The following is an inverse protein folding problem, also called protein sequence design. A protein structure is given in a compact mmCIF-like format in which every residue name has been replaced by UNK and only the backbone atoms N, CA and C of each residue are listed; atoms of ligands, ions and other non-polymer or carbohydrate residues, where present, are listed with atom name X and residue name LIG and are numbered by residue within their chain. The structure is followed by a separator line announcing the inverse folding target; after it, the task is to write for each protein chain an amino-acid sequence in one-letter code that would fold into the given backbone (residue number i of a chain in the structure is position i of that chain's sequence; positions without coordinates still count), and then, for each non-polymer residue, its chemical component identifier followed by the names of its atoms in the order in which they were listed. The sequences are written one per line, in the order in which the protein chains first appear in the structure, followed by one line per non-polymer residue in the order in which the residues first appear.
data_IF_646775075721
#
_entry.id   IF_646775075721
#
_cell.length_a   1.000
_cell.length_b   1.000
_cell.length_c   1.000
_cell.angle_alpha   90.00
_cell.angle_beta   90.00
_cell.angle_gamma   90.00
#
_symmetry.space_group_name_H-M   'P 1'
#
loop_
_entity.id
_entity.type
_entity.pdbx_description
1 polymer ?
#
# COMPACT_ATOMS: atom_id res chain seq x y z
N UNK A 1 -5.84 -9.58 -4.95
CA UNK A 1 -5.25 -8.48 -5.96
C UNK A 1 -3.56 -8.63 -5.59
N UNK A 2 -2.56 -9.09 -6.31
CA UNK A 2 -1.01 -8.72 -6.06
C UNK A 2 -0.78 -7.79 -6.61
N UNK A 3 -0.01 -6.88 -5.87
CA UNK A 3 0.81 -5.91 -5.74
C UNK A 3 1.95 -6.05 -5.99
N UNK A 4 2.59 -5.93 -7.42
CA UNK A 4 4.02 -5.49 -7.76
C UNK A 4 4.61 -3.87 -7.99
N UNK A 5 5.17 -3.72 -6.73
CA UNK A 5 5.72 -2.14 -6.93
C UNK A 5 7.06 -2.57 -7.42
N UNK A 6 7.65 -1.98 -8.38
CA UNK A 6 9.01 -1.62 -8.80
C UNK A 6 9.28 -0.62 -7.84
N UNK A 7 11.05 -0.54 -7.35
CA UNK A 7 11.65 -0.29 -7.17
C UNK A 7 13.17 -0.38 -7.22
N UNK A 8 13.64 0.36 -8.26
CA UNK A 8 14.98 0.50 -8.67
C UNK A 8 16.08 0.41 -7.27
N UNK A 9 16.97 -0.04 -7.59
CA UNK A 9 17.89 -0.42 -6.50
C UNK A 9 18.93 0.89 -6.09
N UNK A 10 19.29 1.23 -5.01
CA UNK A 10 20.54 0.58 -3.84
C UNK A 10 19.65 0.69 -2.19
N UNK A 11 20.41 -0.39 -1.64
CA UNK A 11 20.00 -0.68 -0.54
C UNK A 11 19.22 -1.65 0.11
N UNK A 12 19.91 -2.79 1.59
CA UNK A 12 19.19 -3.53 2.02
C UNK A 12 18.06 -2.83 3.29
N UNK A 13 17.12 -3.91 3.51
CA UNK A 13 16.88 -4.62 4.72
C UNK A 13 15.59 -4.77 4.89
N UNK A 14 14.98 -5.35 5.84
CA UNK A 14 13.85 -5.62 6.61
C UNK A 14 13.66 -5.56 7.90
N UNK A 15 12.77 -5.46 8.94
CA UNK A 15 12.51 -4.86 10.19
C UNK A 15 13.04 -5.94 10.91
N UNK A 16 13.54 -6.18 12.07
CA UNK A 16 12.85 -5.04 13.41
C UNK A 16 13.70 -4.93 14.69
N UNK A 17 13.38 -3.59 15.00
CA UNK A 17 13.73 -2.98 16.47
C UNK A 17 13.35 -1.58 16.37
N UNK A 18 12.70 -0.71 17.14
CA UNK A 18 12.78 0.95 16.66
C UNK A 18 13.81 1.51 17.44
N UNK A 19 14.45 1.79 16.68
CA UNK A 19 15.37 3.27 17.00
C UNK A 19 15.25 3.83 15.89
N UNK A 20 14.61 4.85 15.33
CA UNK A 20 14.52 6.04 14.37
C UNK A 20 15.05 6.73 13.75
N UNK A 21 15.31 7.51 12.67
CA UNK A 21 16.15 8.41 12.15
C UNK A 21 15.65 9.09 11.30
N UNK A 22 16.18 10.35 11.58
CA UNK A 22 15.91 11.13 10.21
C UNK A 22 17.24 11.78 9.24
N UNK A 23 16.58 10.96 7.45
CA UNK A 23 17.70 12.00 6.50
C UNK A 23 17.70 12.93 6.33
N UNK A 24 18.76 13.79 5.88
CA UNK A 24 17.79 14.92 5.39
C UNK A 24 18.80 15.17 4.05
N UNK A 25 18.76 15.40 2.90
CA UNK A 25 18.93 15.93 1.66
C UNK A 25 18.28 17.04 1.06
N UNK A 26 19.03 17.84 0.40
CA UNK A 26 19.01 19.06 -0.26
C UNK A 26 18.04 19.48 -1.05
N UNK A 27 17.16 18.03 -1.12
CA UNK A 27 15.67 17.87 -1.91
C UNK A 27 14.42 18.00 -0.51
N UNK A 28 14.74 18.14 0.11
CA UNK A 28 13.89 17.87 1.57
C UNK A 28 13.44 16.55 1.34
N UNK A 29 13.66 15.02 1.13
CA UNK A 29 13.36 14.04 1.45
C UNK A 29 14.15 13.41 2.28
N UNK A 30 12.91 12.84 3.14
CA UNK A 30 13.18 12.62 4.71
C UNK A 30 13.14 11.22 4.19
N UNK A 31 13.97 9.90 5.02
CA UNK A 31 13.63 8.49 4.77
C UNK A 31 13.58 8.45 6.52
N UNK A 32 13.11 7.31 7.09
CA UNK A 32 12.84 6.73 8.61
C UNK A 32 13.52 5.36 8.25
N UNK A 33 15.15 5.23 8.60
CA UNK A 33 15.58 4.13 8.70
C UNK A 33 15.54 3.41 10.20
N UNK A 34 15.34 2.12 10.06
CA UNK A 34 15.52 1.61 11.53
C UNK A 34 16.69 0.46 11.44
N UNK A 35 17.30 -0.36 12.53
CA UNK A 35 17.60 -0.94 12.71
C UNK A 35 17.50 -2.35 13.56
N UNK A 36 18.24 -3.23 13.23
CA UNK A 36 17.66 -4.21 14.27
C UNK A 36 18.29 -4.35 15.67
N UNK A 37 19.68 -3.36 15.74
CA UNK A 37 19.92 -3.18 17.42
C UNK A 37 20.63 -2.07 17.27
N UNK A 38 20.85 -1.31 18.59
CA UNK A 38 21.47 0.23 18.65
C UNK A 38 22.73 0.27 18.27
N UNK A 39 23.26 -0.99 18.28
CA UNK A 39 24.76 -0.86 17.52
C UNK A 39 24.98 -0.91 16.25
N UNK A 40 24.03 -1.19 15.35
CA UNK A 40 23.88 -0.91 13.76
C UNK A 40 23.88 0.02 13.90
N UNK A 41 22.70 1.02 14.48
CA UNK A 41 22.23 2.01 14.52
C UNK A 41 23.21 3.39 14.33
N UNK A 42 24.02 2.72 15.30
CA UNK A 42 25.41 3.92 16.11
C UNK A 42 26.39 3.54 14.77
N UNK A 43 26.72 2.74 14.24
CA UNK A 43 27.72 2.65 13.46
C UNK A 43 27.23 2.80 11.95
N UNK A 44 25.92 3.12 11.80
CA UNK A 44 25.46 3.63 10.42
C UNK A 44 25.60 5.02 10.50
N UNK A 45 25.41 5.51 11.84
CA UNK A 45 25.13 7.20 12.12
C UNK A 45 27.08 7.57 12.30
N UNK A 46 27.77 7.09 12.65
CA UNK A 46 28.92 7.20 12.70
C UNK A 46 29.48 7.06 11.04
N UNK A 47 29.46 5.94 10.37
CA UNK A 47 29.34 6.17 8.83
C UNK A 47 29.22 6.37 7.74
N UNK A 48 27.93 7.21 8.28
CA UNK A 48 27.66 8.27 7.29
C UNK A 48 26.84 9.46 7.48
N UNK A 49 26.58 10.14 8.82
CA UNK A 49 26.02 11.09 9.15
C UNK A 49 27.34 12.30 9.05
N UNK A 50 27.16 13.20 7.76
CA UNK A 50 28.30 14.31 7.59
C UNK A 50 29.33 13.37 6.76
N UNK A 51 29.25 12.61 6.13
CA UNK A 51 29.87 11.91 4.71
C UNK A 51 29.23 12.11 3.51
N UNK A 52 30.15 11.94 2.58
CA UNK A 52 29.46 11.91 1.08
C UNK A 52 29.29 10.46 0.70
N UNK A 53 28.58 10.31 0.43
CA UNK A 53 28.23 8.81 0.02
C UNK A 53 28.20 8.66 -1.63
N UNK A 54 29.34 8.17 -2.02
CA UNK A 54 29.40 7.13 -3.73
C UNK A 54 28.12 6.53 -4.29
N UNK A 55 27.58 6.27 -3.22
CA UNK A 55 26.43 5.39 -4.01
C UNK A 55 24.56 6.08 -4.49
N UNK A 56 24.89 7.64 -3.72
CA UNK A 56 23.92 8.68 -3.80
C UNK A 56 24.82 9.62 -5.06
N UNK A 57 25.59 9.74 -5.38
CA UNK A 57 26.53 10.46 -6.29
C UNK A 57 26.83 11.50 -5.33
N UNK A 58 27.99 10.94 -4.13
CA UNK A 58 28.54 12.28 -3.76
C UNK A 58 27.60 13.48 -2.29
N UNK A 59 26.51 12.87 -2.38
CA UNK A 59 25.88 13.68 -1.94
C UNK A 59 25.60 13.08 -0.02
N UNK A 60 25.59 14.29 0.90
CA UNK A 60 25.66 13.92 1.95
C UNK A 60 24.66 13.28 2.46
N UNK A 61 24.32 12.62 3.73
CA UNK A 61 23.46 12.10 4.34
C UNK A 61 23.68 12.80 5.99
N UNK A 62 22.59 13.59 6.39
CA UNK A 62 22.55 14.10 7.46
C UNK A 62 21.51 12.89 8.54
N UNK A 63 22.00 12.28 9.24
CA UNK A 63 21.59 11.31 10.16
C UNK A 63 21.64 11.77 11.37
N UNK A 64 19.78 11.88 12.11
CA UNK A 64 19.92 11.89 13.30
C UNK A 64 19.03 10.66 14.04
N UNK A 65 18.90 10.36 15.41
CA UNK A 65 18.39 9.51 16.37
C UNK A 65 16.73 10.08 15.89
N UNK A 66 15.76 9.61 15.93
CA UNK A 66 14.30 10.10 15.83
C UNK A 66 13.82 9.92 17.09
N UNK A 67 12.90 10.78 17.66
CA UNK A 67 12.12 10.68 18.92
C UNK A 67 11.18 10.16 18.46
N UNK A 68 10.01 9.42 18.97
CA UNK A 68 8.94 8.83 19.37
C UNK A 68 7.69 10.31 19.72
N UNK A 69 7.14 10.55 18.45
CA UNK A 69 5.97 11.15 18.82
C UNK A 69 5.18 10.84 19.56
N UNK A 70 5.13 11.22 20.90
CA UNK A 70 3.93 11.15 21.65
C UNK A 70 2.60 11.09 20.89
N UNK A 71 1.51 10.42 20.97
CA UNK A 71 0.58 10.26 20.30
C UNK A 71 -0.05 11.23 21.04
N UNK A 72 -0.06 12.16 20.86
CA UNK A 72 -0.87 13.22 21.51
C UNK A 72 -2.65 13.28 21.51
N UNK A 73 -2.88 12.43 22.44
CA UNK A 73 -4.60 12.10 23.25
C UNK A 73 -4.58 13.60 23.29
N UNK A 74 -4.38 14.97 23.10
CA UNK A 74 -4.50 16.27 22.94
C UNK A 74 -4.14 17.10 21.62
N UNK A 75 -5.62 16.96 20.88
CA UNK A 75 -5.74 17.91 19.48
C UNK A 75 -5.12 19.01 20.24
N UNK A 76 -4.05 19.86 20.53
CA UNK A 76 -3.88 21.19 20.38
C UNK A 76 -4.30 21.67 19.02
N UNK A 77 -5.63 22.31 19.05
CA UNK A 77 -6.39 22.71 18.08
C UNK A 77 -4.90 23.86 16.80
N UNK A 78 -3.92 24.16 17.73
CA UNK A 78 -3.24 25.78 16.91
C UNK A 78 -1.80 24.98 16.46
N UNK A 79 -1.56 23.89 16.07
CA UNK A 79 -0.01 24.04 15.23
C UNK A 79 0.05 22.75 14.19
N UNK A 80 -1.01 23.47 13.22
CA UNK A 80 -1.44 22.70 11.77
C UNK A 80 0.17 23.18 11.42
N UNK A 81 0.60 22.33 10.98
CA UNK A 81 1.89 22.33 9.87
C UNK A 81 2.46 20.96 9.66
N UNK A 82 1.10 20.15 9.13
CA UNK A 82 1.70 19.09 8.13
C UNK A 82 0.45 18.47 7.84
N UNK A 83 -0.21 18.33 6.82
CA UNK A 83 -1.32 17.54 5.99
C UNK A 83 -0.96 15.79 5.59
N UNK A 84 0.53 15.65 6.92
CA UNK A 84 0.72 14.24 6.90
C UNK A 84 -0.10 13.22 7.71
N UNK A 85 -0.66 12.48 7.24
CA UNK A 85 -1.36 11.34 7.68
C UNK A 85 -0.62 10.36 8.63
N UNK A 86 -0.75 10.19 9.70
CA UNK A 86 0.60 8.93 10.32
C UNK A 86 0.66 7.64 9.47
N UNK A 87 1.52 6.82 9.10
CA UNK A 87 1.52 5.77 8.93
C UNK A 87 1.67 4.47 9.48
N UNK A 88 0.75 3.91 9.59
CA UNK A 88 1.04 2.89 10.61
C UNK A 88 1.84 1.59 10.05
N UNK A 89 2.59 0.63 11.25
CA UNK A 89 2.95 -0.56 10.60
C UNK A 89 2.16 -1.94 10.67
N UNK A 90 1.21 -1.47 11.90
CA UNK A 90 0.63 -2.45 12.09
C UNK A 90 -0.71 -2.55 12.04
N UNK A 91 -1.37 -3.56 11.63
CA UNK A 91 -2.87 -3.13 11.47
C UNK A 91 -4.25 -3.07 12.31
N UNK A 92 -3.44 -3.47 13.61
CA UNK A 92 -3.97 -3.29 14.72
C UNK A 92 -4.60 -1.61 14.99
N UNK A 93 -3.12 -0.80 14.64
CA UNK A 93 -3.19 0.62 15.09
C UNK A 93 -4.48 1.25 14.45
N UNK A 94 -4.73 0.73 13.42
CA UNK A 94 -5.45 1.60 12.72
C UNK A 94 -7.03 1.48 13.02
N UNK A 95 -7.43 0.85 14.10
CA UNK A 95 -8.98 0.23 14.47
C UNK A 95 -9.88 0.28 13.41
N UNK A 96 -9.21 -0.51 12.14
CA UNK A 96 -10.27 -0.79 11.27
C UNK A 96 -10.54 -2.13 10.90
N UNK A 97 -11.88 -1.92 11.66
CA UNK A 97 -12.36 -3.61 11.42
C UNK A 97 -12.54 -4.65 10.47
N UNK A 98 -11.99 -5.72 10.12
CA UNK A 98 -11.90 -6.31 8.98
C UNK A 98 -10.51 -6.10 8.36
N UNK A 99 -9.55 -5.43 8.89
CA UNK A 99 -8.11 -5.27 7.97
C UNK A 99 -7.33 -6.01 8.80
N UNK A 100 -6.35 -6.90 8.16
CA UNK A 100 -5.33 -7.45 8.88
C UNK A 100 -3.98 -7.66 8.20
N UNK A 101 -3.17 -7.56 8.63
CA UNK A 101 -2.05 -7.62 7.64
C UNK A 101 -1.11 -8.26 7.90
N UNK A 102 -0.67 -9.71 7.62
CA UNK A 102 0.28 -10.93 7.51
C UNK A 102 1.99 -10.40 7.34
N UNK A 103 2.88 -9.97 7.85
CA UNK A 103 4.28 -9.85 7.37
C UNK A 103 4.59 -11.41 6.56
N UNK A 104 5.72 -11.49 6.13
CA UNK A 104 6.82 -12.68 5.71
C UNK A 104 5.72 -13.47 5.07
N UNK A 105 4.28 -13.38 4.81
CA UNK A 105 3.46 -14.15 3.90
C UNK A 105 4.16 -15.44 3.25
N UNK A 106 5.17 -14.65 2.29
CA UNK A 106 5.74 -15.54 1.54
C UNK A 106 7.22 -15.20 2.02
N UNK A 107 8.31 -16.66 1.51
CA UNK A 107 9.38 -15.92 1.76
C UNK A 107 10.23 -15.16 0.15
N UNK A 108 11.83 -15.09 0.73
CA UNK A 108 12.70 -14.41 -0.77
C UNK A 108 12.35 -15.31 -1.81
N UNK A 109 12.24 -16.80 -1.63
CA UNK A 109 12.80 -17.51 -2.70
C UNK A 109 11.13 -17.61 -3.82
N UNK A 110 9.91 -17.35 -2.65
CA UNK A 110 8.51 -17.78 -3.32
C UNK A 110 8.17 -16.15 -4.29
N UNK A 111 8.62 -15.22 -3.69
CA UNK A 111 8.43 -14.06 -4.03
C UNK A 111 9.54 -13.83 -5.56
N UNK A 112 10.27 -14.12 -5.91
CA UNK A 112 11.23 -14.51 -6.98
C UNK A 112 10.50 -15.13 -7.71
N UNK A 113 10.12 -16.77 -7.54
CA UNK A 113 9.16 -17.86 -8.16
C UNK A 113 8.32 -16.93 -8.72
N UNK A 114 7.27 -16.21 -7.81
CA UNK A 114 6.17 -15.56 -8.60
C UNK A 114 6.09 -14.46 -9.14
N UNK A 115 7.38 -13.71 -9.14
CA UNK A 115 7.87 -12.08 -10.14
C UNK A 115 8.47 -13.31 -11.28
N UNK A 116 9.43 -14.01 -11.46
CA UNK A 116 9.37 -14.46 -12.64
C UNK A 116 7.93 -15.33 -13.32
N UNK A 117 7.30 -16.14 -12.62
CA UNK A 117 6.41 -16.76 -13.45
C UNK A 117 4.79 -15.26 -13.83
N UNK A 118 4.99 -14.34 -13.07
CA UNK A 118 4.43 -13.00 -13.42
C UNK A 118 4.67 -12.57 -14.94
N UNK A 119 6.17 -12.49 -15.38
CA UNK A 119 6.79 -11.35 -16.40
C UNK A 119 7.10 -12.63 -17.16
N UNK A 120 6.66 -13.97 -17.01
CA UNK A 120 7.23 -14.57 -18.02
C UNK A 120 5.63 -14.67 -18.94
N UNK A 121 4.62 -13.87 -18.44
CA UNK A 121 3.15 -13.69 -19.22
C UNK A 121 3.22 -12.47 -19.67
N UNK A 122 2.07 -12.31 -20.81
CA UNK A 122 1.62 -10.69 -20.93
C UNK A 122 1.11 -9.74 -20.46
N UNK A 123 1.29 -8.71 -20.86
CA UNK A 123 0.88 -7.43 -19.72
C UNK A 123 0.01 -6.77 -20.47
N UNK A 124 -1.23 -6.46 -20.09
CA UNK A 124 -2.18 -5.71 -20.27
C UNK A 124 -1.27 -3.71 -20.01
N UNK A 125 -1.32 -3.19 -20.81
CA UNK A 125 -1.28 -1.60 -20.63
C UNK A 125 -2.05 -0.95 -20.63
N UNK A 126 -2.14 -0.09 -19.29
CA UNK A 126 -3.31 0.84 -18.73
C UNK A 126 -2.89 2.47 -18.79
N UNK A 127 -3.81 3.57 -18.78
CA UNK A 127 -3.02 4.50 -18.68
C UNK A 127 -1.89 4.78 -18.24
N UNK A 128 -1.99 4.60 -16.66
CA UNK A 128 -0.34 4.74 -15.63
C UNK A 128 0.49 3.55 -15.35
N UNK A 129 -0.14 2.26 -15.51
CA UNK A 129 0.33 1.23 -14.91
C UNK A 129 0.20 0.10 -15.93
N UNK A 130 0.34 -1.35 -15.59
CA UNK A 130 0.40 -2.21 -16.28
C UNK A 130 -0.45 -3.41 -15.42
N UNK A 131 -1.13 -4.12 -15.78
CA UNK A 131 -2.06 -5.20 -15.49
C UNK A 131 -2.03 -6.69 -15.90
N UNK A 132 -2.59 -7.95 -15.28
CA UNK A 132 -2.61 -9.17 -15.86
C UNK A 132 -3.75 -9.86 -14.87
N UNK A 133 -5.02 -10.13 -15.60
CA UNK A 133 -6.48 -10.78 -15.04
C UNK A 133 -6.16 -12.57 -15.20
N UNK A 134 -6.86 -13.09 -14.42
CA UNK A 134 -6.76 -14.49 -13.97
C UNK A 134 -8.01 -15.18 -14.05
N UNK A 135 -8.14 -16.07 -14.19
CA UNK A 135 -9.96 -16.46 -13.70
C UNK A 135 -11.17 -15.83 -14.51
N UNK A 136 -11.07 -14.45 -14.28
CA UNK A 136 -12.29 -13.62 -14.95
C UNK A 136 -11.21 -11.88 -15.16
N UNK A 137 -11.77 -11.29 -16.47
CA UNK A 137 -10.75 -10.42 -16.55
C UNK A 137 -12.05 -8.87 -15.92
N UNK A 138 -11.41 -8.19 -15.65
CA UNK A 138 -11.81 -6.90 -14.84
C UNK A 138 -12.13 -5.75 -15.91
N UNK A 139 -13.22 -5.32 -16.19
CA UNK A 139 -13.29 -4.36 -16.72
C UNK A 139 -13.72 -3.21 -15.94
N UNK A 140 -12.42 -2.15 -16.59
CA UNK A 140 -12.49 -1.02 -16.03
C UNK A 140 -13.53 0.13 -16.19
N UNK A 141 -13.79 0.38 -17.30
CA UNK A 141 -15.02 0.83 -17.97
C UNK A 141 -16.41 0.69 -16.95
N UNK A 142 -16.60 -0.67 -16.72
CA UNK A 142 -18.03 -1.01 -16.24
C UNK A 142 -17.56 -0.53 -14.44
N UNK A 143 -16.07 -1.00 -14.15
CA UNK A 143 -15.65 -1.35 -13.13
C UNK A 143 -16.18 -2.40 -12.57
N UNK A 144 -16.38 -3.42 -13.26
CA UNK A 144 -16.89 -5.08 -12.82
C UNK A 144 -15.98 -5.71 -13.80
N UNK A 145 -17.06 -7.27 -13.07
CA UNK A 145 -15.87 -8.35 -13.38
C UNK A 145 -17.38 -9.06 -14.62
N UNK A 146 -16.17 -9.22 -15.51
CA UNK A 146 -17.28 -9.74 -16.85
C UNK A 146 -17.71 -11.24 -16.40
N UNK A 147 -18.63 -11.42 -16.07
CA UNK A 147 -18.78 -12.91 -15.66
C UNK A 147 -19.00 -14.18 -17.18
N UNK A 148 -19.18 -13.39 -18.02
CA UNK A 148 -19.12 -13.88 -19.62
C UNK A 148 -17.40 -14.19 -20.29
N UNK A 149 -16.22 -13.49 -19.73
CA UNK A 149 -15.46 -13.90 -20.32
C UNK A 149 -14.56 -14.27 -18.96
N UNK A 150 -14.78 -15.85 -18.75
CA UNK A 150 -13.43 -16.40 -18.20
C UNK A 150 -12.55 -17.00 -18.96
N UNK A 151 -11.27 -16.24 -18.04
CA UNK A 151 -9.87 -16.59 -18.99
C UNK A 151 -9.10 -17.69 -18.66
N UNK A 152 -10.03 -18.79 -17.85
CA UNK A 152 -9.58 -19.84 -17.58
C UNK A 152 -8.86 -19.94 -16.19
N UNK A 153 -8.61 -21.25 -15.22
CA UNK A 153 -8.38 -21.32 -13.94
C UNK A 153 -7.42 -20.64 -13.54
N UNK A 154 -7.02 -20.31 -11.96
CA UNK A 154 -6.01 -19.50 -11.56
C UNK A 154 -4.79 -20.32 -11.84
N UNK A 155 -3.49 -19.46 -12.18
CA UNK A 155 -2.49 -20.23 -12.46
C UNK A 155 -1.91 -21.36 -11.59
N UNK A 156 -1.19 -22.02 -11.96
CA UNK A 156 -0.76 -23.52 -10.91
C UNK A 156 0.26 -22.62 -9.74
N UNK A 157 1.49 -21.24 -10.38
CA UNK A 157 2.18 -20.59 -9.50
C UNK A 157 1.47 -19.95 -8.73
N UNK A 158 0.08 -19.71 -8.03
CA UNK A 158 -0.59 -19.36 -6.53
C UNK A 158 -1.49 -20.43 -6.12
N UNK A 159 -1.21 -21.54 -6.40
CA UNK A 159 -1.66 -22.48 -5.47
C UNK A 159 -1.16 -22.75 -3.96
N UNK A 160 0.14 -21.94 -3.51
CA UNK A 160 0.84 -21.98 -2.45
C UNK A 160 0.19 -21.17 -1.78
N UNK A 161 -0.16 -19.97 -2.30
CA UNK A 161 -0.95 -19.08 -2.14
C UNK A 161 -2.19 -19.23 -1.48
N UNK A 162 -3.04 -19.58 -1.99
CA UNK A 162 -4.46 -20.39 -1.84
C UNK A 162 -4.31 -21.29 -1.09
N UNK A 163 -3.57 -21.97 -0.70
CA UNK A 163 -3.51 -22.80 0.13
C UNK A 163 -3.34 -22.44 1.78
N UNK A 164 -2.20 -20.97 2.06
CA UNK A 164 -1.92 -20.12 3.06
C UNK A 164 -2.76 -19.29 3.14
N UNK A 165 -3.79 -18.90 2.14
CA UNK A 165 -4.90 -17.77 2.86
C UNK A 165 -5.72 -18.98 3.14
N UNK A 166 -6.14 -20.07 3.63
CA UNK A 166 -6.63 -20.84 4.63
C UNK A 166 -6.73 -20.58 5.82
N UNK A 167 -5.12 -19.96 5.63
CA UNK A 167 -4.55 -19.48 7.55
C UNK A 167 -5.09 -18.98 7.86
N UNK A 168 -5.71 -17.37 7.39
CA UNK A 168 -5.93 -16.37 8.30
C UNK A 168 -7.20 -16.75 9.59
N UNK A 169 -6.66 -15.86 10.48
CA UNK A 169 -7.50 -15.86 11.56
C UNK A 169 -9.08 -15.16 11.06
N UNK A 170 -9.90 -15.63 11.92
CA UNK A 170 -11.66 -15.66 11.75
C UNK A 170 -12.25 -15.71 10.73
N UNK A 171 -11.86 -16.59 9.54
CA UNK A 171 -11.78 -17.61 8.53
C UNK A 171 -13.31 -18.70 9.06
N UNK A 172 -13.52 -18.49 10.49
CA UNK A 172 -14.55 -19.64 11.04
C UNK A 172 -15.87 -19.21 10.31
N UNK A 173 -15.78 -18.13 9.49
CA UNK A 173 -17.18 -18.51 8.46
C UNK A 173 -17.13 -18.77 6.77
N UNK A 174 -15.82 -19.33 6.68
CA UNK A 174 -15.10 -19.68 5.65
C UNK A 174 -14.38 -20.63 4.73
N UNK A 175 -15.50 -21.88 5.16
CA UNK A 175 -15.30 -23.35 5.27
C UNK A 175 -14.81 -23.49 3.65
N UNK A 176 -15.70 -22.56 2.56
CA UNK A 176 -15.24 -22.78 1.27
C UNK A 176 -15.10 -21.45 0.81
N UNK A 177 -13.98 -20.66 1.29
CA UNK A 177 -13.55 -19.57 0.41
C UNK A 177 -12.79 -20.28 -1.26
N UNK A 178 -13.56 -20.08 -1.83
CA UNK A 178 -12.97 -20.31 -3.18
C UNK A 178 -12.54 -19.09 -4.18
N UNK A 179 -11.44 -18.54 -4.65
CA UNK A 179 -10.77 -17.54 -4.71
C UNK A 179 -10.49 -18.22 -6.42
N UNK A 180 -11.23 -17.64 -7.36
CA UNK A 180 -11.84 -17.78 -8.95
C UNK A 180 -11.01 -16.50 -9.73
N UNK A 181 -10.39 -15.50 -9.08
CA UNK A 181 -10.13 -13.73 -10.10
C UNK A 181 -9.05 -13.81 -9.37
N UNK A 182 -8.12 -13.26 -10.15
CA UNK A 182 -6.54 -12.72 -9.43
C UNK A 182 -6.18 -11.79 -10.52
N UNK A 183 -6.07 -10.59 -9.69
CA UNK A 183 -5.66 -8.90 -10.99
C UNK A 183 -4.05 -9.06 -10.03
N UNK A 184 -2.92 -9.17 -11.00
CA UNK A 184 -1.84 -8.37 -10.38
C UNK A 184 -1.69 -7.17 -10.96
N UNK A 185 -1.20 -6.45 -10.45
CA UNK A 185 -0.92 -5.11 -10.83
C UNK A 185 0.42 -4.38 -10.75
N UNK A 186 1.28 -3.95 -11.61
CA UNK A 186 2.79 -3.40 -11.96
C UNK A 186 2.38 -1.80 -11.79
N UNK A 187 2.87 -1.18 -10.30
CA UNK A 187 3.21 0.36 -10.30
C UNK A 187 4.84 0.58 -10.41
N UNK A 188 4.91 1.47 -11.51
CA UNK A 188 6.00 2.18 -11.44
C UNK A 188 6.62 3.12 -10.28
N UNK A 189 7.74 3.54 -9.97
CA UNK A 189 7.97 4.83 -9.20
C UNK A 189 6.87 5.82 -9.44
N UNK A 190 6.37 6.70 -8.35
CA UNK A 190 5.58 7.46 -8.15
C UNK A 190 4.09 7.38 -8.99
N UNK A 191 3.76 6.04 -9.65
CA UNK A 191 2.53 5.98 -9.90
C UNK A 191 1.66 5.16 -8.59
N UNK A 192 0.88 5.71 -8.42
CA UNK A 192 -0.12 4.97 -7.28
C UNK A 192 -1.62 4.71 -7.84
N UNK A 193 -2.72 4.07 -6.97
CA UNK A 193 -4.19 3.92 -7.31
C UNK A 193 -5.08 5.04 -6.46
N UNK A 194 -6.17 6.11 -7.70
CA UNK A 194 -6.97 6.47 -7.04
C UNK A 194 -7.43 5.49 -5.54
N UNK A 195 -8.37 6.68 -5.13
CA UNK A 195 -9.03 5.66 -3.89
C UNK A 195 -10.51 5.79 -4.74
N UNK A 196 -10.70 4.36 -4.19
CA UNK A 196 -11.99 3.44 -4.95
C UNK A 196 -12.57 2.49 -3.71
N UNK A 197 -13.31 1.36 -3.90
CA UNK A 197 -13.86 0.47 -3.04
C UNK A 197 -13.94 -0.23 -4.59
N UNK A 198 -13.51 -1.50 -3.83
CA UNK A 198 -13.97 -2.77 -4.87
C UNK A 198 -15.48 -2.98 -5.32
N UNK A 199 -15.48 -3.13 -6.41
CA UNK A 199 -17.10 -3.19 -6.49
C UNK A 199 -18.14 -4.65 -5.54
N UNK A 200 -19.14 -4.11 -4.60
CA UNK A 200 -19.46 -4.92 -3.51
C UNK A 200 -20.24 -6.08 -4.78
N UNK A 201 -20.55 -6.20 -5.91
CA UNK A 201 -21.18 -6.72 -6.98
C UNK A 201 -20.49 -8.04 -7.77
N UNK A 202 -19.13 -7.58 -8.26
CA UNK A 202 -18.04 -8.19 -8.56
C UNK A 202 -17.59 -9.12 -7.94
N UNK A 203 -17.03 -8.98 -6.37
CA UNK A 203 -16.55 -9.57 -5.70
C UNK A 203 -17.22 -10.15 -4.38
N UNK A 204 -16.68 -11.35 -3.33
CA UNK A 204 -17.24 -11.40 -2.55
C UNK A 204 -16.56 -11.31 -0.91
N UNK A 205 -16.93 -11.64 -0.14
CA UNK A 205 -16.55 -11.22 1.18
C UNK A 205 -15.21 -10.47 1.57
N UNK A 206 -14.28 -11.53 1.19
CA UNK A 206 -12.44 -11.34 1.49
C UNK A 206 -11.76 -10.89 -0.02
N UNK A 207 -11.15 -10.01 -0.01
CA UNK A 207 -9.77 -9.23 -0.84
C UNK A 207 -8.66 -9.59 -0.64
N UNK A 208 -7.68 -10.41 -0.70
CA UNK A 208 -6.77 -10.66 -0.23
C UNK A 208 -5.76 -9.99 -1.53
N UNK A 209 -4.34 -9.19 -0.59
CA UNK A 209 -3.41 -8.41 -1.46
C UNK A 209 -1.95 -9.41 -0.90
N UNK A 210 -1.44 -9.70 -1.91
CA UNK A 210 0.02 -9.39 -1.79
C UNK A 210 0.71 -8.64 -2.48
N UNK A 211 1.77 -7.64 -1.51
CA UNK A 211 2.37 -7.20 -1.92
C UNK A 211 4.10 -7.79 -2.13
N UNK A 212 4.57 -7.57 -3.37
CA UNK A 212 5.79 -7.99 -3.48
C UNK A 212 7.01 -7.21 -4.61
N UNK A 213 8.24 -7.16 -4.07
CA UNK A 213 9.47 -6.62 -4.08
C UNK A 213 9.30 -5.25 -3.45
N UNK A 214 9.06 -4.33 -4.13
CA UNK A 214 8.98 -2.90 -3.24
C UNK A 214 7.89 -3.11 -1.97
N UNK A 215 7.81 -2.10 -1.08
CA UNK A 215 7.20 -1.59 -0.12
C UNK A 215 6.43 -0.48 -0.50
N UNK A 216 4.90 -0.45 -0.30
CA UNK A 216 4.34 0.92 -0.54
C UNK A 216 3.57 1.25 0.43
N UNK A 217 2.80 2.57 0.65
CA UNK A 217 1.84 3.28 1.48
C UNK A 217 0.53 3.22 0.93
N UNK A 218 -0.32 2.28 1.82
CA UNK A 218 -2.05 2.26 0.98
C UNK A 218 -2.04 3.04 2.43
N UNK A 219 -3.28 4.37 2.06
CA UNK A 219 -4.28 4.82 2.41
C UNK A 219 -5.75 4.13 2.62
N UNK A 220 -6.32 4.53 3.52
CA UNK A 220 -7.71 4.76 3.55
C UNK A 220 -8.58 5.58 4.42
N UNK A 221 -9.56 6.38 2.58
CA UNK A 221 -10.76 7.24 3.44
C UNK A 221 -12.15 6.86 3.60
N UNK A 222 -12.60 7.06 5.02
CA UNK A 222 -13.90 7.12 5.07
C UNK A 222 -14.76 8.46 4.68
N UNK A 223 -15.37 9.09 4.05
CA UNK A 223 -16.09 10.02 3.89
C UNK A 223 -17.06 10.01 4.64
N UNK A 224 -17.55 11.11 5.01
CA UNK A 224 -19.02 11.50 5.72
C UNK A 224 -20.06 11.20 4.68
N UNK A 225 -21.35 10.72 5.18
CA UNK A 225 -22.68 10.53 4.35
C UNK A 225 -22.67 11.38 3.39
N UNK A 226 -22.50 11.59 2.00
CA UNK A 226 -22.89 12.69 1.27
C UNK A 226 -21.81 13.19 0.79
N UNK A 227 -21.00 13.09 1.17
CA UNK A 227 -19.58 14.00 1.06
C UNK A 227 -18.94 13.65 -0.15
N UNK A 228 -18.74 12.63 -0.51
CA UNK A 228 -18.34 11.86 -1.91
C UNK A 228 -18.76 11.74 -3.42
N UNK A 229 -18.97 13.24 -3.98
CA UNK A 229 -19.37 13.66 -4.99
C UNK A 229 -18.35 13.27 -5.98
N UNK A 230 -18.15 12.45 -7.03
CA UNK A 230 -16.98 12.19 -7.90
C UNK A 230 -16.72 13.80 -8.76
N UNK A 231 -16.11 14.42 -9.14
CA UNK A 231 -15.65 14.89 -9.97
C UNK A 231 -16.05 14.86 -11.42
N UNK A 232 -17.17 14.97 -11.93
CA UNK A 232 -17.67 14.67 -12.91
C UNK A 232 -17.14 16.06 -13.99
N UNK A 233 -16.33 15.70 -14.49
CA UNK A 233 -15.78 16.69 -15.84
C UNK A 233 -17.41 17.10 -16.76
N UNK A 234 -17.60 18.56 -17.10
CA UNK A 234 -18.41 18.88 -17.71
C UNK A 234 -19.58 19.61 -16.94
N UNK A 235 -19.97 20.86 -16.42
CA UNK A 235 -20.69 22.12 -16.81
C UNK A 235 -20.00 23.03 -15.98
N UNK A 236 -19.78 24.17 -17.11
CA UNK A 236 -19.64 26.20 -17.18
C UNK A 236 -21.21 26.14 -15.69
N UNK A 237 -20.90 26.79 -14.55
CA UNK A 237 -21.91 27.34 -13.81
C UNK A 237 -21.11 28.21 -12.95
N UNK A 238 -20.98 29.38 -12.71
CA UNK A 238 -20.52 30.49 -11.77
C UNK A 238 -21.59 30.22 -10.62
N UNK A 239 -20.80 30.05 -9.21
CA UNK A 239 -20.82 30.27 -8.10
C UNK A 239 -19.47 30.26 -6.92
N UNK A 240 -19.51 31.68 -6.33
CA UNK A 240 -18.87 31.84 -4.74
C UNK A 240 -17.88 31.04 -4.46
N UNK A 241 -16.84 31.63 -4.00
CA UNK A 241 -16.19 30.98 -2.66
C UNK A 241 -16.80 31.06 -1.47
N UNK A 242 -16.34 29.70 -0.81
CA UNK A 242 -16.62 29.34 0.65
C UNK A 242 -15.00 28.78 1.10
N UNK A 243 -14.03 29.50 1.65
CA UNK A 243 -13.15 28.89 1.69
C UNK A 243 -13.30 27.05 3.06
N UNK A 244 -14.10 26.27 2.74
CA UNK A 244 -14.40 24.76 3.59
C UNK A 244 -12.68 24.31 3.18
N UNK A 245 -11.38 24.69 4.04
CA UNK A 245 -10.58 23.77 4.31
C UNK A 245 -10.60 22.68 5.58
N UNK A 246 -11.09 22.09 5.52
CA UNK A 246 -11.28 20.41 6.41
C UNK A 246 -11.52 19.44 5.33
N UNK A 247 -10.66 18.30 5.28
CA UNK A 247 -11.21 17.12 4.56
C UNK A 247 -12.61 16.63 5.18
N UNK A 248 -13.67 16.39 4.29
CA UNK A 248 -14.76 15.80 5.15
C UNK A 248 -14.54 14.40 4.98
N UNK A 249 -13.45 13.58 5.43
CA UNK A 249 -13.39 12.16 5.47
C UNK A 249 -12.44 12.28 6.47
N UNK A 250 -11.96 10.69 7.19
CA UNK A 250 -11.39 10.31 7.77
C UNK A 250 -10.11 9.69 7.00
N UNK A 251 -9.00 9.69 7.51
CA UNK A 251 -7.87 9.12 6.82
C UNK A 251 -7.23 8.20 7.43
N UNK A 252 -6.56 7.01 7.19
CA UNK A 252 -5.86 6.04 8.28
C UNK A 252 -4.72 5.77 7.06
N UNK A 253 -3.53 4.72 7.39
CA UNK A 253 -2.48 4.94 6.45
C UNK A 253 -1.69 3.53 7.00
N UNK A 254 -1.74 2.89 5.86
CA UNK A 254 -0.44 1.65 6.65
C UNK A 254 0.86 1.70 5.39
N UNK A 255 1.70 0.96 6.26
CA UNK A 255 2.96 0.37 5.41
C UNK A 255 2.43 -1.07 5.04
N UNK A 256 2.80 -1.00 3.86
CA UNK A 256 2.53 -2.75 3.17
C UNK A 256 4.27 -3.21 2.97
N UNK A 257 4.93 -3.58 4.14
CA UNK A 257 6.32 -4.31 3.51
C UNK A 257 5.82 -5.65 2.32
N UNK A 258 7.27 -5.81 1.38
CA UNK A 258 7.14 -6.43 0.47
C UNK A 258 7.18 -8.19 1.56
N UNK A 259 6.03 -9.06 0.55
CA UNK A 259 5.98 -10.10 0.90
C UNK A 259 4.83 -10.06 1.92
N UNK A 260 4.20 -9.11 2.18
CA UNK A 260 3.16 -9.14 2.98
C UNK A 260 1.85 -9.43 2.11
N UNK A 261 0.76 -10.05 3.27
CA UNK A 261 -0.77 -10.43 2.53
C UNK A 261 -1.50 -9.42 3.48
N UNK A 262 -1.87 -8.14 2.75
CA UNK A 262 -3.35 -7.98 3.42
C UNK A 262 -4.87 -8.05 3.00
N UNK A 263 -5.37 -8.02 4.39
CA UNK A 263 -6.67 -8.69 4.18
C UNK A 263 -7.89 -7.94 4.42
N UNK A 264 -9.03 -7.45 3.62
CA UNK A 264 -9.72 -6.44 3.62
C UNK A 264 -11.50 -7.33 3.57
N UNK A 265 -11.44 -7.34 4.64
CA UNK A 265 -13.28 -7.71 4.95
C UNK A 265 -14.10 -7.15 5.54
N UNK A 266 -15.49 -7.14 5.94
CA UNK A 266 -16.46 -6.16 6.63
C UNK A 266 -16.03 -4.46 6.37
N UNK A 267 -16.28 -3.91 7.37
CA UNK A 267 -15.98 -2.76 6.87
C UNK A 267 -14.95 -2.40 6.33
N UNK A 268 -13.65 -2.99 6.31
CA UNK A 268 -12.23 -2.45 5.77
C UNK A 268 -12.41 -2.27 4.05
N UNK A 269 -13.37 -3.42 3.40
CA UNK A 269 -13.92 -3.96 2.26
C UNK A 269 -14.44 -2.78 2.13
N UNK A 270 -15.91 -2.63 2.94
CA UNK A 270 -17.07 -2.14 2.05
C UNK A 270 -17.10 -0.74 2.18
N UNK A 271 -17.09 -0.13 3.02
CA UNK A 271 -16.85 1.51 4.01
C UNK A 271 -15.52 1.78 3.47
N UNK A 272 -14.53 1.61 3.30
CA UNK A 272 -13.59 2.53 3.27
C UNK A 272 -12.82 2.11 1.75
N UNK A 273 -12.81 3.44 0.88
CA UNK A 273 -11.80 3.63 0.17
C UNK A 273 -10.10 3.48 0.26
N UNK A 274 -10.12 2.85 -0.36
CA UNK A 274 -8.35 2.27 -0.07
C UNK A 274 -7.46 2.82 -1.72
N UNK A 275 -6.48 3.15 -1.43
CA UNK A 275 -5.45 4.00 -2.16
C UNK A 275 -3.73 3.65 -2.62
N UNK A 276 -3.40 4.02 -3.08
CA UNK A 276 -1.69 4.34 -3.37
C UNK A 276 -1.70 5.78 -3.65
N UNK A 277 -1.15 6.45 -2.82
CA UNK A 277 -0.83 8.08 -3.18
C UNK A 277 0.39 7.84 -3.83
N UNK A 278 0.16 8.93 -5.51
CA UNK A 278 0.85 9.21 -6.30
C UNK A 278 2.13 9.98 -5.40
N UNK A 279 3.05 9.58 -5.65
CA UNK A 279 4.15 10.34 -5.24
C UNK A 279 5.11 11.09 -6.58
N UNK A 280 5.77 12.17 -6.42
CA UNK A 280 6.47 12.81 -7.03
C UNK A 280 7.68 11.85 -6.88
N UNK A 281 8.49 11.52 -7.77
CA UNK A 281 9.51 10.83 -8.27
C UNK A 281 10.67 12.06 -8.56
#
# INVERSE_FOLDING_TARGET
MLLRTYSFSKFHVLNFLIYKFICEAESGARVIVSYCDESSAKAALEALNGHPCPDLGGRFLHIRYSVVQPTSQVACFQCQVNDSVPVSLVASDLNLPGLYLLRDFVNAKEEEELLAAVDARPWKTLAKRRVQHYGYEFCYETRNVNMRQHLGELPSFVSPILERVTLFPDLEIAENIVLDQLTVNEYPPGVGLSPHIDTHSAFEGFIFSLSLAGPCIMEFRHYAEGAWLPKDTSSSGTKMQTPENGSNFLSKAIYLPPRSMLLLSGEARYAWHHYIPHHKV
#
